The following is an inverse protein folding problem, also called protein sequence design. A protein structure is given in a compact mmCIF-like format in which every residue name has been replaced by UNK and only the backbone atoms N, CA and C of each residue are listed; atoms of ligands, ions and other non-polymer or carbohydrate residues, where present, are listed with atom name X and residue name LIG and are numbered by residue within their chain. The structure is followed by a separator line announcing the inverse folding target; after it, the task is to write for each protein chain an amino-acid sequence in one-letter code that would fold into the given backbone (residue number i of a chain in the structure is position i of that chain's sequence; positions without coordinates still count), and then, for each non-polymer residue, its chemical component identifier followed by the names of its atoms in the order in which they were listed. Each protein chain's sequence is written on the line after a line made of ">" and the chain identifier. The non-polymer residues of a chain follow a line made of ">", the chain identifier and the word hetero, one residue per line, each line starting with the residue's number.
data_IF_909207209012
#
_entry.id   IF_909207209012
#
_cell.length_a   1.000
_cell.length_b   1.000
_cell.length_c   1.000
_cell.angle_alpha   90.00
_cell.angle_beta   90.00
_cell.angle_gamma   90.00
#
_symmetry.space_group_name_H-M   'P 1'
#
loop_
_entity.id
_entity.type
_entity.pdbx_description
1 polymer ?
#
# COMPACT_ATOMS: atom_id res chain seq x y z
N UNK A 1 -28.34 -7.30 -2.46
CA UNK A 1 -27.30 -7.98 -3.02
C UNK A 1 -27.23 -9.61 -2.38
N UNK A 2 -27.29 -10.67 -3.56
CA UNK A 2 -27.22 -11.77 -3.34
C UNK A 2 -25.92 -12.32 -3.06
N UNK A 3 -25.75 -12.28 -1.46
CA UNK A 3 -24.10 -13.02 -0.96
C UNK A 3 -23.70 -13.91 -1.78
N UNK A 4 -24.15 -15.33 -1.69
CA UNK A 4 -23.26 -16.51 -2.88
C UNK A 4 -23.06 -16.11 -4.26
N UNK A 5 -23.82 -15.48 -4.26
CA UNK A 5 -24.16 -15.25 -5.91
C UNK A 5 -22.67 -14.51 -6.00
N UNK A 6 -22.74 -13.28 -5.41
CA UNK A 6 -21.69 -11.86 -5.15
C UNK A 6 -20.14 -13.12 -4.87
N UNK A 7 -20.11 -13.40 -3.81
CA UNK A 7 -18.87 -14.28 -3.70
C UNK A 7 -18.13 -15.40 -4.62
N UNK A 8 -19.24 -16.24 -5.17
CA UNK A 8 -18.78 -16.93 -6.57
C UNK A 8 -18.12 -15.69 -7.78
N UNK A 9 -18.92 -15.06 -8.05
CA UNK A 9 -18.44 -14.00 -8.85
C UNK A 9 -17.34 -13.49 -8.59
N UNK A 10 -16.99 -12.84 -7.86
CA UNK A 10 -15.66 -12.53 -7.19
C UNK A 10 -14.40 -13.47 -6.85
N UNK A 11 -14.80 -14.87 -6.48
CA UNK A 11 -14.12 -16.11 -7.20
C UNK A 11 -13.48 -15.74 -8.22
N UNK A 12 -14.03 -15.79 -8.79
CA UNK A 12 -14.18 -16.37 -10.49
C UNK A 12 -13.17 -15.16 -11.07
N UNK A 13 -13.37 -13.99 -10.98
CA UNK A 13 -12.71 -12.94 -11.29
C UNK A 13 -11.32 -12.71 -10.84
N UNK A 14 -11.08 -13.46 -9.41
CA UNK A 14 -9.61 -13.16 -9.13
C UNK A 14 -8.82 -14.58 -9.74
N UNK A 15 -9.59 -15.68 -9.93
CA UNK A 15 -9.09 -16.79 -10.29
C UNK A 15 -8.62 -16.57 -12.00
N UNK A 16 -9.16 -16.06 -12.48
CA UNK A 16 -8.96 -15.43 -13.65
C UNK A 16 -7.90 -14.34 -13.94
N UNK A 17 -7.77 -13.61 -13.26
CA UNK A 17 -6.97 -12.62 -12.47
C UNK A 17 -5.88 -13.04 -12.79
N UNK A 18 -5.71 -13.88 -11.63
CA UNK A 18 -4.21 -14.56 -11.84
C UNK A 18 -3.73 -15.17 -12.16
N UNK A 19 -4.33 -15.30 -13.62
CA UNK A 19 -3.70 -16.22 -14.65
C UNK A 19 -2.98 -15.05 -15.13
N UNK A 20 -3.13 -14.52 -15.22
CA UNK A 20 -2.14 -12.77 -15.95
C UNK A 20 -1.01 -12.51 -15.14
N UNK A 21 -0.21 -13.05 -14.86
CA UNK A 21 1.24 -13.45 -14.28
C UNK A 21 2.54 -13.77 -15.35
N UNK A 22 3.22 -12.96 -14.49
CA UNK A 22 5.14 -13.43 -15.91
C UNK A 22 5.90 -14.52 -15.19
N UNK A 23 5.02 -15.03 -13.65
CA UNK A 23 6.00 -16.22 -12.85
C UNK A 23 4.58 -17.51 -12.86
N UNK A 24 3.82 -17.84 -13.98
CA UNK A 24 2.95 -19.09 -13.73
C UNK A 24 3.74 -20.20 -12.87
N UNK A 25 2.73 -20.37 -11.48
CA UNK A 25 3.08 -21.32 -10.92
C UNK A 25 3.83 -20.91 -9.51
N UNK A 26 4.54 -19.78 -9.28
CA UNK A 26 5.22 -19.36 -8.22
C UNK A 26 4.61 -17.80 -7.43
N UNK A 27 3.18 -18.03 -7.80
CA UNK A 27 2.15 -16.56 -7.34
C UNK A 27 2.61 -15.75 -8.75
N UNK A 28 1.31 -14.83 -8.38
CA UNK A 28 1.38 -13.42 -9.29
C UNK A 28 2.16 -12.61 -9.02
N UNK A 29 2.77 -12.72 -10.53
CA UNK A 29 3.62 -10.82 -10.60
C UNK A 29 3.25 -10.37 -11.75
N UNK A 30 2.50 -9.39 -11.54
CA UNK A 30 1.80 -8.26 -12.15
C UNK A 30 2.58 -7.32 -12.52
N UNK A 31 3.29 -6.90 -12.77
CA UNK A 31 4.02 -5.40 -12.61
C UNK A 31 3.50 -4.03 -13.12
N UNK A 32 3.53 -2.91 -12.77
CA UNK A 32 2.77 -2.30 -14.06
C UNK A 32 3.65 -1.51 -15.37
N UNK A 33 2.88 -1.72 -16.48
CA UNK A 33 3.42 -1.26 -17.73
C UNK A 33 3.48 -2.57 -18.40
N UNK A 34 3.24 -3.93 -17.94
CA UNK A 34 3.64 -4.91 -18.49
C UNK A 34 2.54 -5.71 -19.65
N UNK A 35 2.78 -6.48 -20.40
CA UNK A 35 1.58 -7.58 -20.65
C UNK A 35 0.82 -8.01 -19.63
N UNK A 36 1.15 -8.52 -18.74
CA UNK A 36 0.12 -9.24 -17.65
C UNK A 36 -0.51 -7.90 -17.54
N UNK A 37 -0.39 -6.44 -16.76
CA UNK A 37 -1.05 -5.73 -16.47
C UNK A 37 -2.29 -5.33 -17.63
N UNK A 38 -1.65 -5.21 -18.92
CA UNK A 38 -2.21 -4.91 -20.13
C UNK A 38 -3.53 -5.71 -19.79
N UNK A 39 -3.16 -7.13 -19.98
CA UNK A 39 -4.29 -8.43 -20.10
C UNK A 39 -5.77 -8.41 -18.63
N UNK A 40 -5.05 -7.87 -17.54
CA UNK A 40 -5.51 -7.60 -16.72
C UNK A 40 -6.63 -6.38 -16.83
N UNK A 41 -6.03 -5.39 -17.03
CA UNK A 41 -6.65 -4.01 -17.14
C UNK A 41 -8.01 -4.15 -18.07
N UNK A 42 -7.76 -5.17 -19.45
CA UNK A 42 -8.77 -4.75 -20.54
C UNK A 42 -9.72 -6.22 -19.84
N UNK A 43 -9.47 -7.00 -18.76
CA UNK A 43 -10.35 -7.81 -18.02
C UNK A 43 -11.13 -7.10 -17.45
N UNK A 44 -10.71 -6.41 -16.56
CA UNK A 44 -11.59 -5.38 -15.31
C UNK A 44 -12.72 -4.68 -16.14
N UNK A 45 -11.84 -3.74 -17.48
CA UNK A 45 -12.68 -3.07 -18.23
C UNK A 45 -13.43 -3.37 -18.56
N UNK A 46 -13.64 -4.72 -19.16
CA UNK A 46 -14.74 -5.34 -19.67
C UNK A 46 -15.77 -5.96 -18.42
N UNK A 47 -15.61 -6.00 -17.52
CA UNK A 47 -16.43 -6.56 -16.30
C UNK A 47 -17.28 -5.22 -15.88
N UNK A 48 -16.53 -3.94 -15.58
CA UNK A 48 -17.28 -2.65 -15.83
C UNK A 48 -18.00 -2.69 -16.65
N UNK A 49 -17.71 -2.69 -18.12
CA UNK A 49 -18.64 -2.49 -19.11
C UNK A 49 -19.81 -3.19 -19.16
N UNK A 50 -19.60 -4.97 -18.84
CA UNK A 50 -20.79 -5.41 -18.78
C UNK A 50 -21.93 -4.97 -17.59
N UNK A 51 -21.41 -4.07 -16.60
CA UNK A 51 -22.76 -3.53 -16.17
C UNK A 51 -22.89 -2.07 -16.46
N UNK A 52 -22.64 -1.79 -17.63
CA UNK A 52 -22.89 -0.31 -17.75
C UNK A 52 -22.35 0.58 -17.48
N UNK A 53 -20.67 0.63 -17.21
CA UNK A 53 -20.07 1.45 -16.50
C UNK A 53 -19.51 2.07 -18.27
N UNK A 54 -18.94 3.01 -18.05
CA UNK A 54 -18.36 3.82 -18.64
C UNK A 54 -16.46 3.65 -18.82
N UNK A 55 -16.27 3.00 -19.35
CA UNK A 55 -14.65 2.42 -19.12
C UNK A 55 -13.89 3.34 -19.85
N UNK A 56 -12.76 3.55 -19.44
CA UNK A 56 -11.02 4.36 -19.82
C UNK A 56 -10.00 3.54 -19.39
N UNK A 57 -8.96 3.48 -19.49
CA UNK A 57 -7.64 3.99 -18.97
C UNK A 57 -7.17 5.60 -18.71
N UNK A 58 -7.01 5.95 -17.72
CA UNK A 58 -5.97 7.39 -17.72
C UNK A 58 -4.33 6.79 -18.31
N UNK A 59 -3.66 8.10 -18.33
CA UNK A 59 -2.01 8.62 -18.16
C UNK A 59 -1.92 8.00 -17.28
N UNK A 60 -1.71 7.20 -16.33
CA UNK A 60 -1.42 6.71 -14.78
C UNK A 60 -1.58 5.12 -15.52
N UNK A 61 -2.01 4.62 -16.53
CA UNK A 61 -2.32 3.43 -16.39
C UNK A 61 -3.56 2.72 -15.61
N UNK A 62 -4.21 3.57 -14.91
CA UNK A 62 -5.01 3.19 -14.48
C UNK A 62 -6.16 3.00 -14.73
N UNK A 63 -7.23 2.05 -14.65
CA UNK A 63 -8.60 1.37 -15.24
C UNK A 63 -9.70 2.04 -14.30
N UNK A 64 -10.39 2.75 -14.68
CA UNK A 64 -11.72 3.79 -14.56
C UNK A 64 -12.80 3.12 -15.31
N UNK A 65 -13.95 2.87 -14.27
CA UNK A 65 -15.70 2.38 -14.53
C UNK A 65 -15.94 3.10 -14.02
N UNK A 66 -16.99 4.36 -15.11
CA UNK A 66 -17.56 5.33 -14.28
C UNK A 66 -19.51 4.89 -14.47
N UNK A 67 -20.39 5.44 -13.37
CA UNK A 67 -21.69 5.65 -13.20
C UNK A 67 -21.57 6.93 -13.16
N UNK A 68 -22.62 7.65 -14.04
CA UNK A 68 -22.88 9.02 -14.32
C UNK A 68 -23.43 9.09 -13.27
N UNK A 69 -23.63 10.15 -11.98
CA UNK A 69 -24.74 10.41 -10.94
C UNK A 69 -25.94 11.87 -11.28
N UNK A 70 -26.05 12.37 -10.15
CA UNK A 70 -26.84 13.64 -10.78
C UNK A 70 -25.81 14.76 -11.11
N UNK A 71 -24.40 14.48 -9.82
CA UNK A 71 -23.37 16.03 -10.69
C UNK A 71 -22.17 15.10 -11.00
N UNK A 72 -21.64 15.95 -11.56
CA UNK A 72 -20.40 15.36 -12.09
C UNK A 72 -18.45 15.14 -11.33
N UNK A 73 -18.96 15.75 -9.74
CA UNK A 73 -18.63 15.23 -8.68
C UNK A 73 -18.49 13.66 -8.72
N UNK A 74 -17.38 12.73 -8.41
CA UNK A 74 -16.94 11.99 -8.06
C UNK A 74 -16.20 11.45 -6.66
N UNK A 75 -17.39 10.39 -6.24
CA UNK A 75 -16.85 9.07 -5.29
C UNK A 75 -16.08 8.29 -5.88
N UNK A 76 -14.78 8.03 -5.81
CA UNK A 76 -14.03 6.71 -6.13
C UNK A 76 -14.50 5.38 -5.53
N UNK A 77 -14.16 4.28 -5.45
CA UNK A 77 -13.98 3.09 -4.91
C UNK A 77 -13.01 2.09 -5.79
N UNK A 78 -11.77 1.48 -5.14
CA UNK A 78 -10.99 0.63 -5.34
C UNK A 78 -9.54 0.29 -5.11
N UNK A 79 -9.30 -0.36 -5.58
CA UNK A 79 -7.68 -0.29 -4.90
C UNK A 79 -6.82 -0.73 -6.45
N UNK A 80 -5.73 -1.66 -6.08
CA UNK A 80 -4.27 -1.43 -7.18
C UNK A 80 -4.43 -2.78 -7.47
N UNK A 81 -4.13 -2.55 -9.38
CA UNK A 81 -3.87 -3.79 -10.02
C UNK A 81 -2.71 -4.93 -9.77
N UNK A 82 -1.84 -4.12 -9.71
CA UNK A 82 0.22 -4.84 -9.84
C UNK A 82 -0.17 -5.29 -8.19
N UNK A 83 1.35 -6.26 -8.52
CA UNK A 83 1.33 -7.23 -7.23
C UNK A 83 2.97 -7.08 -6.99
N UNK A 84 3.36 -7.53 -6.20
CA UNK A 84 4.84 -7.90 -5.58
C UNK A 84 5.02 -9.21 -6.43
N UNK A 85 6.70 -9.15 -6.95
CA UNK A 85 6.75 -10.30 -7.54
C UNK A 85 6.74 -11.57 -6.80
N UNK A 86 5.99 -12.42 -7.03
CA UNK A 86 5.55 -13.95 -6.63
C UNK A 86 4.74 -13.48 -5.51
N UNK A 87 3.85 -12.88 -5.48
CA UNK A 87 2.60 -12.77 -4.71
C UNK A 87 1.47 -12.84 -4.81
N UNK A 88 0.77 -12.70 -4.13
CA UNK A 88 -0.87 -13.45 -4.36
C UNK A 88 -1.54 -13.27 -5.02
N UNK A 89 -2.78 -13.79 -4.89
CA UNK A 89 -3.95 -13.26 -5.74
C UNK A 89 -5.28 -12.49 -5.78
N UNK A 90 -5.05 -11.96 -3.92
CA UNK A 90 -6.00 -11.01 -3.84
C UNK A 90 -5.60 -9.73 -3.03
N UNK A 91 -4.22 -9.64 -2.99
CA UNK A 91 -3.48 -8.10 -2.75
C UNK A 91 -3.83 -7.12 -3.63
N UNK A 92 -4.34 -5.95 -3.40
CA UNK A 92 -5.12 -4.76 -4.26
C UNK A 92 -6.23 -5.53 -5.07
N UNK A 93 -6.23 -5.93 -6.23
CA UNK A 93 -6.84 -6.32 -7.09
C UNK A 93 -8.32 -7.07 -6.51
N UNK A 94 -8.13 -7.66 -5.34
CA UNK A 94 -9.54 -8.26 -5.16
C UNK A 94 -10.32 -6.97 -4.41
N UNK A 95 -9.84 -5.73 -4.15
CA UNK A 95 -10.31 -4.75 -4.10
C UNK A 95 -10.71 -3.91 -4.83
N UNK A 96 -10.52 -3.84 -5.80
CA UNK A 96 -11.13 -3.20 -7.21
C UNK A 96 -12.70 -4.52 -7.75
N UNK A 97 -12.53 -5.72 -7.64
CA UNK A 97 -13.29 -6.77 -7.86
C UNK A 97 -14.65 -7.15 -6.97
N UNK A 98 -13.98 -5.85 -5.88
CA UNK A 98 -14.97 -5.91 -4.79
C UNK A 98 -15.75 -4.23 -5.01
N UNK A 99 -15.06 -3.67 -5.41
CA UNK A 99 -15.61 -1.99 -5.78
C UNK A 99 -16.26 -2.19 -6.84
N UNK A 100 -16.16 -3.58 -7.94
CA UNK A 100 -17.09 -3.41 -9.29
C UNK A 100 -18.61 -4.30 -8.69
N UNK A 101 -18.69 -5.39 -7.82
CA UNK A 101 -19.53 -5.68 -7.32
C UNK A 101 -20.11 -4.77 -6.31
N UNK A 102 -19.73 -3.78 -5.71
CA UNK A 102 -20.62 -2.83 -4.71
C UNK A 102 -21.39 -1.85 -5.81
N UNK A 103 -20.44 -1.74 -7.05
CA UNK A 103 -21.07 -0.84 -8.10
C UNK A 103 -22.53 -0.93 -8.55
N UNK A 104 -21.85 -2.60 -8.87
CA UNK A 104 -23.14 -3.56 -9.39
C UNK A 104 -24.36 -3.55 -8.80
N UNK A 105 -24.02 -3.75 -7.89
CA UNK A 105 -25.33 -3.58 -6.52
C UNK A 105 -26.41 -2.33 -6.86
N UNK A 106 -25.69 -1.14 -6.74
CA UNK A 106 -26.16 0.00 -7.24
C UNK A 106 -26.92 0.05 -8.84
N UNK A 107 -26.03 -0.17 -9.56
CA UNK A 107 -26.99 -0.27 -10.69
C UNK A 107 -28.07 -0.97 -10.81
N UNK A 108 -28.46 -2.30 -10.04
CA UNK A 108 -29.34 -3.41 -10.15
C UNK A 108 -30.42 -2.54 -9.38
N UNK A 109 -30.17 -1.64 -8.65
CA UNK A 109 -31.47 -1.09 -7.74
C UNK A 109 -31.86 -0.29 -8.95
N UNK A 110 -31.45 0.60 -9.90
CA UNK A 110 -32.08 1.08 -10.46
C UNK A 110 -31.84 2.75 -9.88
N UNK A 111 -31.21 2.79 -8.89
CA UNK A 111 -31.23 4.35 -8.18
C UNK A 111 -29.92 5.13 -8.96
N UNK A 112 -29.96 6.24 -9.17
CA UNK A 112 -29.16 7.35 -9.67
C UNK A 112 -28.66 7.59 -8.37
N UNK A 113 -27.40 7.74 -8.60
CA UNK A 113 -26.49 8.42 -7.13
C UNK A 113 -26.13 10.05 -7.24
N UNK A 114 -26.42 10.72 -6.50
CA UNK A 114 -25.79 12.04 -5.94
C UNK A 114 -24.58 12.40 -6.54
N UNK A 115 -23.56 11.58 -6.10
CA UNK A 115 -21.78 12.29 -6.68
C UNK A 115 -22.00 10.71 -8.46
N UNK A 116 -21.58 11.28 -9.31
CA UNK A 116 -20.55 10.48 -9.83
C UNK A 116 -20.33 8.98 -9.58
N UNK A 117 -20.35 8.13 -9.74
CA UNK A 117 -19.14 7.28 -8.92
C UNK A 117 -18.30 6.48 -9.64
N UNK A 118 -16.66 6.08 -9.83
CA UNK A 118 -16.11 5.98 -10.03
C UNK A 118 -15.29 4.24 -9.51
N UNK A 119 -15.14 3.31 -10.15
CA UNK A 119 -14.39 2.30 -9.77
C UNK A 119 -13.40 2.33 -10.31
N UNK A 120 -12.46 2.50 -9.44
CA UNK A 120 -10.64 2.21 -9.86
C UNK A 120 -9.54 1.59 -10.27
N UNK A 121 -9.07 0.66 -10.83
CA UNK A 121 -7.85 -0.02 -10.74
C UNK A 121 -6.57 0.42 -11.15
N UNK A 122 -5.68 0.95 -9.89
CA UNK A 122 -4.79 1.81 -9.66
C UNK A 122 -3.51 0.90 -10.40
N UNK A 123 -2.50 1.81 -10.87
CA UNK A 123 -1.09 1.23 -11.16
C UNK A 123 0.18 1.73 -10.38
N UNK A 124 1.02 0.56 -10.43
CA UNK A 124 2.61 0.94 -9.77
C UNK A 124 2.13 1.37 -8.31
N UNK A 125 0.81 0.70 -7.54
CA UNK A 125 0.56 0.83 -5.62
C UNK A 125 2.37 0.42 -5.04
N UNK A 126 2.39 -0.68 -5.50
CA UNK A 126 3.59 -1.51 -4.87
C UNK A 126 5.05 -1.21 -5.36
N UNK A 127 5.33 -0.31 -5.93
CA UNK A 127 6.19 0.08 -6.78
C UNK A 127 7.17 -0.65 -6.83
N UNK A 128 7.06 -1.98 -6.77
CA UNK A 128 7.92 -3.24 -7.16
C UNK A 128 8.63 -3.28 -8.26
N UNK A 129 8.42 -2.79 -9.42
CA UNK A 129 9.29 -2.53 -10.91
C UNK A 129 10.22 -1.16 -10.54
N UNK A 130 9.55 -0.08 -10.45
CA UNK A 130 10.21 1.25 -10.61
C UNK A 130 10.42 1.71 -9.01
N UNK A 131 10.24 0.94 -7.84
CA UNK A 131 10.50 1.53 -6.42
C UNK A 131 9.38 3.20 -6.27
N UNK A 132 8.92 3.30 -6.62
CA UNK A 132 8.19 4.50 -7.40
C UNK A 132 7.01 4.18 -5.95
N UNK A 133 6.14 3.37 -5.64
CA UNK A 133 5.25 2.91 -4.75
C UNK A 133 3.83 4.31 -4.86
N UNK A 134 2.61 3.58 -4.71
CA UNK A 134 1.68 4.93 -4.45
C UNK A 134 1.76 5.86 -6.21
N UNK A 135 1.87 5.52 -7.16
CA UNK A 135 1.87 5.66 -7.88
C UNK A 135 1.33 6.24 -8.46
N UNK A 136 -0.24 6.02 -8.70
CA UNK A 136 -1.31 6.43 -9.02
C UNK A 136 -1.53 6.98 -8.32
N UNK A 137 -1.79 7.28 -7.05
CA UNK A 137 -1.94 7.91 -6.33
C UNK A 137 -1.62 9.61 -6.14
N UNK A 138 -0.41 9.54 -6.25
CA UNK A 138 0.65 10.43 -6.28
C UNK A 138 0.45 11.93 -7.41
N UNK A 139 0.58 10.80 -8.99
CA UNK A 139 -0.78 11.04 -10.17
C UNK A 139 -1.57 12.14 -9.93
N UNK A 140 -2.94 11.37 -9.46
CA UNK A 140 -3.76 12.39 -9.17
C UNK A 140 -3.99 13.29 -8.22
N UNK A 141 -3.15 13.00 -7.29
CA UNK A 141 -2.58 14.27 -6.56
C UNK A 141 -2.10 15.46 -6.87
N UNK A 142 -1.10 14.88 -7.94
CA UNK A 142 -0.57 16.13 -9.11
C UNK A 142 0.89 16.32 -8.32
N UNK A 143 1.09 14.89 -7.43
CA UNK A 143 2.59 15.07 -6.74
C UNK A 143 3.46 14.61 -7.44
N UNK A 144 3.71 14.15 -8.60
CA UNK A 144 4.73 13.56 -9.57
C UNK A 144 4.81 14.27 -10.81
N UNK A 145 5.97 14.98 -11.13
CA UNK A 145 6.46 15.76 -12.81
C UNK A 145 7.02 14.50 -13.44
N UNK A 146 7.30 15.11 -14.88
CA UNK A 146 7.76 14.46 -15.73
C UNK A 146 9.13 14.04 -15.55
N UNK A 147 10.13 15.01 -14.76
CA UNK A 147 11.39 14.70 -14.05
C UNK A 147 11.45 13.59 -13.60
N UNK A 148 10.37 13.49 -12.33
CA UNK A 148 10.26 12.13 -11.38
C UNK A 148 9.83 10.91 -12.22
N UNK A 149 9.16 10.84 -12.98
CA UNK A 149 8.58 9.47 -14.00
C UNK A 149 10.34 8.95 -14.95
N UNK A 150 10.69 10.06 -15.06
CA UNK A 150 12.22 9.63 -15.98
C UNK A 150 13.48 9.20 -14.82
N UNK A 151 12.93 9.35 -13.53
CA UNK A 151 14.06 9.34 -12.57
C UNK A 151 14.11 7.82 -12.03
N UNK A 152 12.30 8.04 -11.73
CA UNK A 152 12.56 5.97 -11.56
C UNK A 152 12.80 5.11 -12.56
N UNK A 153 13.34 4.41 -12.08
CA UNK A 153 13.96 3.05 -13.30
C UNK A 153 13.76 1.69 -12.66
N UNK A 154 13.49 0.76 -13.38
CA UNK A 154 13.69 -0.57 -13.04
C UNK A 154 14.77 -1.12 -13.08
N UNK A 155 15.28 -2.76 -12.99
CA UNK A 155 16.37 -3.34 -12.84
C UNK A 155 17.28 -3.33 -13.89
N UNK A 156 16.61 -3.22 -15.08
CA UNK A 156 16.85 -2.95 -16.46
C UNK A 156 17.26 -1.45 -17.09
N UNK A 157 16.78 -0.73 -16.14
CA UNK A 157 17.54 0.70 -15.98
C UNK A 157 16.62 1.54 -17.28
N UNK A 158 15.23 0.96 -17.73
CA UNK A 158 14.15 1.39 -18.07
C UNK A 158 13.60 2.28 -17.12
N UNK A 159 13.19 3.38 -17.50
CA UNK A 159 12.42 4.61 -16.89
C UNK A 159 10.82 4.03 -16.69
N UNK A 160 9.72 5.04 -15.47
CA UNK A 160 8.64 4.89 -16.01
C UNK A 160 8.42 5.49 -17.18
N UNK A 161 8.82 6.66 -17.63
CA UNK A 161 8.74 7.30 -18.31
C UNK A 161 8.62 6.24 -20.05
N UNK A 162 9.56 6.06 -20.24
CA UNK A 162 9.99 5.20 -21.01
C UNK A 162 9.24 3.66 -21.41
N UNK A 163 8.55 2.93 -20.34
CA UNK A 163 7.66 1.86 -20.08
C UNK A 163 6.64 2.56 -20.66
N UNK A 164 5.84 3.80 -20.34
CA UNK A 164 4.58 4.29 -20.12
C UNK A 164 4.33 4.46 -21.82
N UNK A 165 5.34 5.31 -22.59
CA UNK A 165 5.33 4.96 -24.02
C UNK A 165 5.46 3.17 -24.21
N UNK A 166 6.19 2.64 -23.87
CA UNK A 166 5.75 1.60 -24.83
C UNK A 166 4.35 0.74 -24.47
N UNK A 167 4.02 1.04 -23.43
CA UNK A 167 2.75 0.63 -22.62
C UNK A 167 1.66 1.45 -23.96
N UNK A 168 1.82 2.60 -24.52
CA UNK A 168 1.19 3.02 -25.68
C UNK A 168 0.19 4.74 -24.54
N UNK A 169 1.18 5.21 -23.68
CA UNK A 169 0.35 6.19 -22.79
C UNK A 169 1.07 7.47 -23.22
N UNK A 170 0.59 8.61 -22.61
CA UNK A 170 1.06 9.95 -23.19
C UNK A 170 2.15 10.32 -21.73
N UNK A 171 3.07 10.27 -21.32
CA UNK A 171 3.64 10.34 -19.89
C UNK A 171 4.08 11.98 -19.90
N UNK A 172 4.18 12.78 -21.17
CA UNK A 172 4.07 14.02 -21.26
C UNK A 172 3.15 14.85 -20.61
N UNK A 173 2.11 14.03 -20.85
CA UNK A 173 1.10 14.77 -20.14
C UNK A 173 -0.03 14.30 -18.86
N UNK A 174 1.51 13.16 -18.22
CA UNK A 174 1.44 13.51 -16.88
C UNK A 174 0.29 13.66 -15.43
N UNK A 175 0.47 15.05 -15.81
CA UNK A 175 0.19 16.46 -15.20
C UNK A 175 -1.26 16.21 -14.85
N UNK A 176 -1.82 16.04 -16.39
CA UNK A 176 -3.34 15.94 -16.60
C UNK A 176 -4.47 15.33 -16.32
N UNK A 177 -3.71 13.99 -15.39
CA UNK A 177 -4.46 13.33 -15.00
C UNK A 177 -4.94 13.78 -13.02
N UNK A 178 -4.55 14.97 -12.80
CA UNK A 178 -4.60 15.55 -11.64
C UNK A 178 -6.49 15.80 -11.46
N UNK A 179 -7.04 15.20 -10.35
CA UNK A 179 -7.85 14.80 -10.19
C UNK A 179 -8.90 15.76 -8.94
N UNK A 180 -9.27 17.08 -9.64
CA UNK A 180 -10.04 18.03 -8.88
C UNK A 180 -11.56 17.66 -8.20
N UNK A 181 -11.54 16.96 -9.10
CA UNK A 181 -13.28 16.52 -9.20
C UNK A 181 -13.58 15.32 -8.13
N UNK A 182 -12.52 14.40 -7.55
CA UNK A 182 -12.84 13.26 -7.12
C UNK A 182 -13.18 14.03 -5.66
N UNK A 183 -14.04 13.43 -4.29
CA UNK A 183 -14.36 14.23 -3.66
C UNK A 183 -14.76 13.18 -2.29
N UNK A 184 -14.26 11.96 -2.33
CA UNK A 184 -14.27 11.25 -1.42
C UNK A 184 -13.58 9.41 -2.68
N UNK A 185 -12.66 8.98 -1.30
CA UNK A 185 -12.31 7.05 -1.54
C UNK A 185 -12.97 6.50 -0.58
N UNK A 186 -13.03 5.01 -1.22
CA UNK A 186 -13.21 4.14 -0.54
C UNK A 186 -12.13 3.00 -0.94
N UNK A 187 -11.44 2.32 -0.11
CA UNK A 187 -10.48 1.31 -0.54
C UNK A 187 -11.12 -0.31 -0.17
N UNK A 188 -11.20 -0.94 -0.50
CA UNK A 188 -11.58 -2.62 0.24
C UNK A 188 -10.14 -3.12 -0.22
N UNK A 189 -9.77 -3.56 1.21
CA UNK A 189 -8.24 -4.17 0.98
C UNK A 189 -8.03 -5.56 1.89
N UNK A 190 -7.31 -6.85 1.65
CA UNK A 190 -7.40 -7.75 2.37
C UNK A 190 -6.44 -7.23 3.66
N UNK A 191 -6.48 -7.42 4.95
CA UNK A 191 -5.66 -7.30 6.00
C UNK A 191 -3.97 -7.31 5.80
N UNK A 192 -3.68 -8.37 4.88
CA UNK A 192 -2.14 -8.65 5.08
C UNK A 192 -1.68 -9.09 6.32
N UNK A 193 -2.45 -9.15 7.49
CA UNK A 193 -2.21 -9.42 8.68
C UNK A 193 -3.20 -10.53 9.31
N UNK A 194 -3.03 -11.16 10.97
CA UNK A 194 -3.51 -11.99 11.69
C UNK A 194 -4.78 -11.48 12.31
N UNK A 195 -5.02 -10.45 12.67
CA UNK A 195 -5.66 -9.46 13.62
C UNK A 195 -6.86 -9.85 13.73
N UNK A 196 -7.62 -9.84 12.44
CA UNK A 196 -8.99 -10.13 12.29
C UNK A 196 -9.64 -11.44 12.40
N UNK A 197 -8.69 -12.58 11.75
CA UNK A 197 -8.73 -13.82 11.87
C UNK A 197 -8.66 -14.36 13.11
N UNK A 198 -7.44 -13.32 14.17
CA UNK A 198 -7.15 -13.82 15.51
C UNK A 198 -8.69 -13.73 16.22
N UNK A 199 -8.89 -12.68 15.81
CA UNK A 199 -10.84 -11.99 16.46
C UNK A 199 -12.00 -12.13 15.99
N UNK A 200 -11.48 -13.38 15.13
CA UNK A 200 -12.27 -14.04 14.23
C UNK A 200 -13.76 -13.00 14.32
N UNK A 201 -13.28 -11.72 13.28
CA UNK A 201 -14.36 -10.81 12.68
C UNK A 201 -14.26 -10.51 11.41
N UNK A 202 -15.46 -10.61 10.95
CA UNK A 202 -15.48 -10.10 9.29
C UNK A 202 -15.08 -9.29 8.76
N UNK A 203 -15.24 -7.94 9.26
CA UNK A 203 -14.67 -6.93 8.32
C UNK A 203 -13.75 -5.71 9.77
N UNK A 204 -13.03 -5.44 9.36
CA UNK A 204 -11.88 -4.68 9.81
C UNK A 204 -12.73 -3.01 9.26
N UNK A 205 -13.23 -2.12 10.30
CA UNK A 205 -13.02 -0.80 10.39
C UNK A 205 -11.59 0.29 9.94
N UNK A 206 -11.21 0.62 9.49
CA UNK A 206 -9.59 1.15 9.28
C UNK A 206 -9.56 2.30 9.90
N UNK A 207 -8.89 2.71 10.91
CA UNK A 207 -8.69 4.01 11.63
C UNK A 207 -7.73 4.84 10.99
N UNK A 208 -6.81 4.13 11.01
CA UNK A 208 -5.36 5.08 10.76
C UNK A 208 -4.66 3.79 9.88
N UNK A 209 -4.01 4.56 8.53
CA UNK A 209 -3.09 4.24 8.10
C UNK A 209 -1.96 4.50 8.44
N UNK A 210 -0.62 4.08 9.06
CA UNK A 210 0.46 4.34 9.84
C UNK A 210 1.05 5.57 8.89
N UNK A 211 2.09 5.65 9.36
CA UNK A 211 3.02 6.63 8.49
C UNK A 211 4.36 5.51 8.61
N UNK A 212 5.03 5.95 8.07
CA UNK A 212 6.36 5.06 7.34
C UNK A 212 7.47 5.97 7.16
N UNK A 213 8.68 5.98 8.10
CA UNK A 213 9.88 6.44 7.90
C UNK A 213 11.01 5.51 7.58
N UNK A 214 11.77 5.47 6.70
CA UNK A 214 12.61 4.58 6.38
C UNK A 214 14.08 5.47 5.86
N UNK A 215 14.96 4.29 6.10
CA UNK A 215 16.37 5.44 6.23
C UNK A 215 17.59 4.43 5.92
N UNK A 216 18.39 4.20 5.12
CA UNK A 216 19.74 3.58 4.92
C UNK A 216 20.93 4.21 6.16
N UNK A 217 21.13 3.68 6.98
CA UNK A 217 22.35 3.86 7.69
C UNK A 217 23.53 3.23 7.59
N UNK A 218 24.78 4.34 7.53
CA UNK A 218 26.05 3.91 7.20
C UNK A 218 26.80 4.33 8.37
N UNK A 219 27.27 3.24 9.23
CA UNK A 219 28.30 3.20 9.94
C UNK A 219 30.05 3.02 9.81
N UNK A 220 31.14 3.85 9.89
CA UNK A 220 32.33 4.06 9.33
C UNK A 220 33.56 3.46 10.43
N UNK A 221 33.92 2.42 9.99
CA UNK A 221 34.98 2.29 11.30
C UNK A 221 36.20 2.03 10.10
N UNK A 222 37.25 1.31 10.92
CA UNK A 222 38.80 1.26 10.21
C UNK A 222 38.52 -0.58 10.67
N UNK A 223 39.49 -1.16 9.33
CA UNK A 223 39.63 -2.20 9.16
C UNK A 223 41.04 -2.48 10.25
N UNK A 224 41.25 -3.39 10.60
CA UNK A 224 42.40 -3.70 11.70
C UNK A 224 42.77 -5.40 11.79
N UNK A 225 43.57 -5.83 11.81
CA UNK A 225 43.84 -7.07 12.84
C UNK A 225 42.66 -7.31 13.78
N UNK A 226 41.96 -8.65 13.79
CA UNK A 226 40.90 -8.65 14.75
C UNK A 226 41.72 -9.58 16.49
N UNK A 227 43.12 -9.99 16.04
CA UNK A 227 43.42 -10.55 17.27
C UNK A 227 44.53 -9.51 17.71
N UNK A 228 45.17 -8.50 17.42
CA UNK A 228 46.65 -7.55 17.48
C UNK A 228 46.02 -6.59 18.09
N UNK A 229 44.73 -5.70 17.35
CA UNK A 229 44.41 -4.67 17.84
C UNK A 229 43.55 -4.84 18.73
N UNK A 230 44.24 -3.83 20.08
CA UNK A 230 43.75 -3.80 21.75
C UNK A 230 42.24 -3.57 21.26
N UNK A 231 41.03 -3.48 22.42
CA UNK A 231 39.88 -3.16 22.55
C UNK A 231 39.63 -2.03 22.83
N UNK A 232 40.57 -1.49 23.49
CA UNK A 232 40.46 0.14 23.32
C UNK A 232 40.54 0.95 22.29
N UNK A 233 41.52 0.55 21.16
CA UNK A 233 41.68 1.27 19.56
C UNK A 233 41.15 0.98 18.54
N UNK A 234 39.98 0.00 19.21
CA UNK A 234 39.13 -0.76 17.39
C UNK A 234 38.64 1.02 17.20
N UNK A 235 37.75 0.90 16.29
CA UNK A 235 36.96 1.18 15.25
C UNK A 235 36.13 0.57 14.65
N UNK A 236 35.46 -0.53 15.50
CA UNK A 236 34.59 -1.76 15.04
C UNK A 236 33.28 -1.33 14.62
N UNK A 237 33.15 -1.28 13.24
CA UNK A 237 31.91 -0.92 12.84
C UNK A 237 30.78 -1.80 13.21
N UNK A 238 30.88 -2.93 13.38
CA UNK A 238 29.70 -3.99 13.92
C UNK A 238 29.41 -3.95 15.22
N UNK A 239 30.43 -3.83 16.53
CA UNK A 239 30.25 -3.11 17.53
C UNK A 239 29.27 -2.31 17.69
N UNK A 240 29.36 -0.70 17.00
CA UNK A 240 29.01 0.04 17.18
C UNK A 240 27.31 0.37 16.54
N UNK A 241 27.40 -0.59 15.29
CA UNK A 241 26.07 -0.94 14.55
C UNK A 241 25.19 -1.32 15.77
N UNK A 242 25.80 -2.54 16.12
CA UNK A 242 25.00 -3.35 16.85
C UNK A 242 24.47 -2.57 18.53
N UNK A 243 24.90 -2.10 18.91
CA UNK A 243 24.30 -1.00 20.10
C UNK A 243 23.63 -0.10 19.90
N UNK A 244 23.37 0.16 18.60
CA UNK A 244 22.14 1.10 18.10
C UNK A 244 20.60 -0.05 17.96
N UNK A 245 21.49 -1.07 16.63
CA UNK A 245 20.27 -1.81 16.24
C UNK A 245 19.41 -2.50 17.24
N UNK A 246 19.97 -3.03 18.18
CA UNK A 246 19.37 -3.43 19.72
C UNK A 246 18.50 -2.65 20.61
N UNK A 247 18.67 -1.02 20.32
CA UNK A 247 17.52 -0.40 20.67
C UNK A 247 16.48 -0.18 20.14
N UNK A 248 16.45 -0.33 18.41
CA UNK A 248 15.29 -0.26 17.73
C UNK A 248 13.77 -0.96 18.28
N UNK A 249 13.97 -2.27 18.33
CA UNK A 249 11.94 -2.83 18.88
C UNK A 249 12.30 -2.17 20.09
N UNK A 250 12.88 -2.05 21.00
CA UNK A 250 12.87 -1.01 22.25
C UNK A 250 11.91 -0.13 22.27
N UNK A 251 12.75 0.58 21.30
CA UNK A 251 11.98 2.22 20.92
C UNK A 251 10.57 2.02 20.17
N UNK A 252 10.27 1.30 19.64
CA UNK A 252 8.61 1.11 19.01
C UNK A 252 7.81 0.75 20.20
N UNK A 253 8.36 -0.30 20.74
CA UNK A 253 7.23 -0.55 22.01
C UNK A 253 6.65 -0.08 22.87
N UNK A 254 7.80 1.48 23.27
CA UNK A 254 7.14 2.81 24.17
C UNK A 254 6.02 3.01 23.63
N UNK A 255 5.29 2.90 21.83
CA UNK A 255 4.37 3.68 21.46
C UNK A 255 3.42 2.52 21.18
N UNK A 256 2.27 2.68 21.41
CA UNK A 256 0.94 1.81 21.55
C UNK A 256 0.88 1.81 19.44
N UNK A 257 0.60 0.48 19.28
CA UNK A 257 0.78 0.18 17.66
C UNK A 257 2.13 0.59 16.85
N UNK A 258 3.05 1.33 17.24
CA UNK A 258 4.12 1.07 16.44
C UNK A 258 5.36 -0.15 16.46
N UNK A 259 5.78 0.15 15.40
CA UNK A 259 6.74 -0.77 14.98
C UNK A 259 7.52 -0.58 14.53
N UNK A 260 9.24 -0.91 14.27
CA UNK A 260 10.60 -1.08 14.00
C UNK A 260 11.41 -2.47 14.05
N UNK A 261 11.79 -2.13 12.76
CA UNK A 261 12.58 -3.69 12.25
C UNK A 261 13.86 -2.79 11.52
N UNK A 262 15.12 -3.22 11.54
CA UNK A 262 15.92 -3.40 10.69
C UNK A 262 15.94 -4.65 9.83
N UNK A 263 15.62 -4.61 8.34
CA UNK A 263 15.37 -5.35 7.27
C UNK A 263 16.97 -5.96 7.06
N UNK A 264 17.43 -4.96 6.71
CA UNK A 264 18.60 -5.48 5.91
C UNK A 264 20.01 -4.56 6.89
N UNK A 265 21.09 -6.02 6.56
CA UNK A 265 22.69 -5.62 7.14
C UNK A 265 23.49 -5.86 6.33
N UNK A 266 24.52 -5.08 5.96
CA UNK A 266 25.25 -5.26 5.00
C UNK A 266 26.94 -5.06 6.01
N UNK A 267 27.80 -5.98 5.69
CA UNK A 267 29.05 -5.70 6.52
C UNK A 267 30.55 -6.23 5.81
N UNK A 268 31.19 -4.77 5.79
CA UNK A 268 32.24 -4.45 4.86
C UNK A 268 33.78 -5.05 5.87
N UNK A 269 34.89 -5.84 5.46
CA UNK A 269 35.41 -6.32 4.39
C UNK A 269 34.36 -7.69 4.36
N UNK A 270 33.81 -8.03 5.91
CA UNK A 270 33.19 -9.34 6.50
C UNK A 270 34.06 -10.98 5.83
N UNK A 271 34.85 -10.61 6.85
CA UNK A 271 35.61 -11.43 6.86
C UNK A 271 36.19 -11.79 8.10
N UNK A 272 36.31 -13.40 8.21
CA UNK A 272 36.81 -13.71 9.64
C UNK A 272 37.84 -13.00 10.70
N UNK A 273 38.80 -12.61 9.81
CA UNK A 273 40.10 -12.41 10.94
C UNK A 273 40.24 -10.83 10.69
N UNK A 274 39.38 -10.28 10.27
CA UNK A 274 39.16 -8.49 9.95
C UNK A 274 38.01 -7.78 11.33
N UNK A 275 38.63 -6.57 11.78
CA UNK A 275 37.47 -5.95 12.27
C UNK A 275 36.71 -5.03 11.17
N UNK A 276 36.01 -5.49 11.22
CA UNK A 276 35.06 -4.55 10.12
C UNK A 276 35.07 -3.07 10.09
N UNK A 277 35.09 -2.97 8.99
CA UNK A 277 35.60 -1.24 8.92
C UNK A 277 34.31 -0.41 8.20
N UNK A 278 32.74 -0.97 8.00
CA UNK A 278 31.53 -0.43 7.73
C UNK A 278 30.44 -1.17 7.73
N UNK A 279 29.72 -0.92 8.10
CA UNK A 279 28.14 -1.49 7.86
C UNK A 279 27.56 -0.56 7.56
N UNK A 280 26.65 -1.23 6.77
CA UNK A 280 25.41 -0.86 6.29
C UNK A 280 23.90 -1.42 6.68
N UNK A 281 22.93 -0.55 6.64
CA UNK A 281 21.29 -1.37 7.92
C UNK A 281 20.90 -0.33 7.56
N UNK A 282 19.28 -1.00 6.30
CA UNK A 282 17.92 -0.26 6.41
C UNK A 282 17.14 -0.18 8.13
N UNK A 283 16.51 0.98 8.26
CA UNK A 283 15.76 1.05 9.29
C UNK A 283 14.14 1.20 8.99
N UNK A 284 13.03 0.80 9.28
CA UNK A 284 11.61 1.49 9.13
C UNK A 284 11.14 1.25 9.97
N UNK A 285 10.76 2.51 10.42
CA UNK A 285 9.57 2.91 11.40
C UNK A 285 8.39 2.95 10.94
N UNK A 286 7.38 2.10 12.00
CA UNK A 286 5.85 3.00 11.34
C UNK A 286 5.05 3.19 13.01
N UNK A 287 3.87 4.13 12.74
CA UNK A 287 3.16 4.48 13.55
C UNK A 287 1.64 5.31 13.47
N UNK A 288 0.87 5.12 14.38
CA UNK A 288 -0.40 5.89 14.10
C UNK A 288 -0.02 7.09 14.45
N UNK A 289 1.06 8.09 14.78
CA UNK A 289 1.48 9.42 15.26
C UNK A 289 2.71 9.52 14.63
N UNK A 290 2.97 10.56 13.96
CA UNK A 290 4.01 11.35 12.99
C UNK A 290 4.88 11.44 14.49
N UNK A 291 4.44 11.90 15.79
CA UNK A 291 5.02 12.84 16.67
C UNK A 291 5.99 11.42 17.42
N UNK A 292 5.49 10.30 17.11
CA UNK A 292 5.69 8.57 17.76
C UNK A 292 7.08 8.37 16.81
N UNK A 293 6.80 8.59 15.64
CA UNK A 293 7.57 8.33 14.52
C UNK A 293 9.18 8.76 14.34
N UNK A 294 8.43 10.06 14.98
CA UNK A 294 10.03 11.56 15.04
C UNK A 294 10.74 11.06 16.11
N UNK A 295 10.11 10.63 16.98
CA UNK A 295 10.41 10.45 18.33
C UNK A 295 11.57 8.97 18.02
N UNK A 296 11.32 8.16 17.83
CA UNK A 296 11.83 6.70 17.34
C UNK A 296 13.00 7.30 16.72
N UNK A 297 12.87 7.81 15.93
CA UNK A 297 14.11 8.49 14.48
C UNK A 297 14.80 8.65 15.25
N UNK A 298 14.73 9.83 16.11
CA UNK A 298 16.04 11.26 16.63
C UNK A 298 16.44 10.07 17.54
N UNK A 299 15.48 9.04 18.31
CA UNK A 299 16.33 8.41 19.44
C UNK A 299 17.13 7.41 18.94
N UNK A 300 16.84 7.16 17.86
CA UNK A 300 18.07 6.19 16.75
C UNK A 300 19.61 7.09 16.34
N UNK A 301 19.09 8.40 16.20
CA UNK A 301 20.03 9.83 15.40
C UNK A 301 21.54 9.76 17.23
N UNK A 302 20.72 9.78 18.15
CA UNK A 302 21.29 9.59 19.52
C UNK A 302 21.97 8.79 19.78
N UNK A 303 21.44 7.91 19.62
CA UNK A 303 22.13 6.39 20.14
C UNK A 303 23.53 6.65 18.75
N UNK A 304 23.66 6.86 17.64
CA UNK A 304 24.59 7.06 16.72
C UNK A 304 25.30 7.83 17.15
N UNK A 305 25.10 9.03 17.72
CA UNK A 305 25.82 10.09 18.20
C UNK A 305 26.50 10.05 19.37
N UNK A 306 25.70 9.56 20.14
CA UNK A 306 26.60 8.88 21.79
C UNK A 306 28.22 7.66 21.13
N UNK A 307 27.25 6.56 20.20
CA UNK A 307 28.33 5.09 20.30
C UNK A 307 29.31 5.70 19.23
N UNK A 308 28.78 6.30 18.12
CA UNK A 308 30.00 6.80 17.14
C UNK A 308 31.23 7.90 17.54
N UNK A 309 30.65 8.71 18.56
CA UNK A 309 31.62 9.88 19.29
C UNK A 309 32.33 8.68 20.39
N UNK A 310 32.35 8.23 21.08
CA UNK A 310 32.88 6.70 21.97
C UNK A 310 33.75 5.88 21.24
N UNK A 311 33.64 5.80 19.78
CA UNK A 311 34.60 4.76 19.70
C UNK A 311 35.21 5.77 18.34
N UNK A 312 35.50 7.29 18.33
CA UNK A 312 35.71 7.74 17.04
C UNK A 312 35.66 7.29 15.46
N UNK A 313 34.39 7.16 15.38
CA UNK A 313 33.48 6.84 14.20
C UNK A 313 32.97 7.66 13.30
N UNK A 314 32.38 7.68 12.82
CA UNK A 314 31.30 8.40 11.51
C UNK A 314 29.85 8.02 11.48
N UNK A 315 29.23 8.16 10.95
CA UNK A 315 28.09 7.74 10.37
C UNK A 315 27.08 8.49 9.26
N UNK A 316 26.54 8.12 8.58
CA UNK A 316 25.91 8.94 7.07
C UNK A 316 24.47 8.23 7.55
N UNK A 317 23.06 8.86 7.23
CA UNK A 317 21.67 8.71 7.23
C UNK A 317 21.28 9.12 5.86
N UNK A 318 20.66 8.45 5.19
CA UNK A 318 20.02 8.59 3.81
C UNK A 318 18.34 8.00 4.34
N UNK A 319 17.55 9.49 4.13
CA UNK A 319 16.51 8.83 4.49
C UNK A 319 15.89 8.64 3.07
N UNK A 320 14.86 7.48 2.82
CA UNK A 320 14.91 6.58 1.63
C UNK A 320 13.06 6.93 1.45
N UNK A 321 12.43 7.44 3.20
CA UNK A 321 10.69 7.09 2.82
C UNK A 321 10.45 8.27 4.17
N UNK A 322 9.53 9.10 3.07
CA UNK A 322 9.00 9.86 4.68
C UNK A 322 7.53 9.89 4.80
N UNK A 323 6.54 9.48 4.74
CA UNK A 323 5.32 9.55 4.67
C UNK A 323 4.56 9.56 6.12
N UNK A 324 3.56 10.61 6.68
CA UNK A 324 3.12 10.97 7.29
C UNK A 324 1.28 9.74 7.79
N UNK A 325 1.30 9.67 8.70
CA UNK A 325 0.04 8.87 8.91
C UNK A 325 -0.98 9.08 8.72
N UNK A 326 -2.04 8.66 8.02
CA UNK A 326 -3.48 9.17 7.74
C UNK A 326 -4.56 8.36 8.80
N UNK A 327 -5.27 9.47 9.31
CA UNK A 327 -6.67 9.13 9.98
C UNK A 327 -7.61 9.06 9.09
N UNK A 328 -8.03 8.16 8.72
CA UNK A 328 -9.48 8.15 7.87
C UNK A 328 -10.78 8.75 8.85
N UNK A 329 -11.59 9.28 7.56
CA UNK A 329 -12.90 9.79 7.81
C UNK A 329 -13.88 9.13 8.88
N UNK A 330 -14.04 9.61 10.09
CA UNK A 330 -15.05 9.51 11.10
C UNK A 330 -16.06 8.97 10.50
N UNK A 331 -17.20 9.98 10.03
CA UNK A 331 -18.25 9.62 9.08
C UNK A 331 -18.22 7.89 8.19
N UNK A 332 -17.88 7.82 7.54
CA UNK A 332 -17.73 7.20 6.65
C UNK A 332 -16.98 5.76 7.50
N UNK A 333 -16.15 5.35 8.39
CA UNK A 333 -16.18 4.33 9.66
C UNK A 333 -17.16 4.05 9.81
N UNK A 334 -18.40 5.58 10.69
CA UNK A 334 -20.00 5.04 11.42
C UNK A 334 -20.62 4.56 10.09
N UNK A 335 -20.64 4.65 8.51
CA UNK A 335 -21.44 3.93 7.80
C UNK A 335 -21.08 2.66 7.39
N UNK A 336 -19.78 2.20 7.78
CA UNK A 336 -19.06 0.79 7.60
C UNK A 336 -20.06 -0.14 8.63
N UNK A 337 -19.57 0.41 10.05
CA UNK A 337 -19.80 -0.29 11.32
C UNK A 337 -21.63 -0.24 10.91
N UNK A 338 -22.52 0.73 10.50
CA UNK A 338 -23.98 0.74 10.58
C UNK A 338 -24.23 -0.45 9.81
N UNK A 339 -23.65 -0.75 8.96
CA UNK A 339 -24.08 -1.47 7.08
C UNK A 339 -23.79 -2.97 8.01
N UNK A 340 -22.39 -3.07 8.88
CA UNK A 340 -21.90 -4.63 9.59
C UNK A 340 -22.95 -4.87 10.90
N UNK A 341 -24.05 -3.70 11.55
CA UNK A 341 -24.74 -4.03 12.79
C UNK A 341 -25.98 -4.50 11.64
N UNK A 342 -26.57 -3.29 10.75
CA UNK A 342 -27.55 -4.25 9.93
C UNK A 342 -27.78 -5.28 9.46
N UNK A 343 -26.97 -5.68 8.99
CA UNK A 343 -26.80 -6.89 8.50
C UNK A 343 -26.07 -8.22 9.36
N UNK A 344 -26.25 -8.14 10.58
CA UNK A 344 -25.83 -8.96 11.67
C UNK A 344 -24.01 -9.61 11.53
N UNK A 345 -23.12 -8.72 11.12
CA UNK A 345 -21.93 -9.13 10.70
C UNK A 345 -20.86 -8.75 11.88
N UNK A 346 -19.95 -9.07 12.22
CA UNK A 346 -19.09 -8.76 13.14
C UNK A 346 -18.14 -8.07 12.71
N UNK A 347 -17.74 -6.98 13.01
CA UNK A 347 -16.06 -6.04 13.17
C UNK A 347 -15.78 -5.42 14.22
N UNK A 348 -14.55 -4.84 13.62
CA UNK A 348 -13.88 -3.94 14.64
C UNK A 348 -12.69 -2.82 14.15
N UNK A 349 -12.64 -2.24 15.18
CA UNK A 349 -11.79 -0.87 14.74
C UNK A 349 -10.30 -1.47 14.27
N UNK A 350 -9.69 -1.36 13.38
CA UNK A 350 -8.16 -2.11 13.23
C UNK A 350 -7.54 -0.75 12.75
N UNK A 351 -6.11 -0.84 12.95
CA UNK A 351 -4.90 -0.09 11.81
C UNK A 351 -4.39 -0.88 10.47
N UNK A 352 -4.19 0.07 9.66
CA UNK A 352 -3.32 -0.48 8.52
C UNK A 352 -2.04 -0.25 8.75
N UNK A 353 -1.07 -1.55 9.35
CA UNK A 353 0.11 -1.45 9.00
C UNK A 353 1.11 -1.45 7.84
N UNK A 354 0.25 -1.34 6.35
CA UNK A 354 0.68 -1.36 5.33
C UNK A 354 0.32 0.00 4.79
N UNK A 355 1.15 0.47 3.86
CA UNK A 355 0.81 1.66 3.06
C UNK A 355 -0.34 1.33 1.98
N UNK A 356 -1.20 2.48 1.01
CA UNK A 356 -2.62 2.29 0.56
C UNK A 356 -2.67 3.51 -0.13
N UNK A 357 -3.00 2.87 -1.51
CA UNK A 357 -3.72 4.25 -1.94
C UNK A 357 -4.59 5.46 -1.55
N UNK A 358 -5.25 4.82 -0.62
CA UNK A 358 -6.25 5.76 0.56
C UNK A 358 -5.27 6.52 1.52
N UNK A 359 -3.71 6.01 1.82
CA UNK A 359 -3.19 6.78 1.76
C UNK A 359 -2.70 8.58 1.64
N UNK A 360 -2.49 8.25 0.13
CA UNK A 360 -2.38 9.42 -0.18
C UNK A 360 -3.85 10.19 -0.70
N UNK A 361 -4.89 9.69 -0.88
CA UNK A 361 -5.96 10.30 -0.93
C UNK A 361 -6.92 11.14 0.26
N UNK A 362 -6.62 10.26 1.54
CA UNK A 362 -6.90 10.47 3.03
C UNK A 362 -6.29 11.77 3.19
N UNK A 363 -4.99 11.99 2.49
CA UNK A 363 -4.26 13.32 3.19
C UNK A 363 -4.78 14.85 2.37
N UNK A 364 -6.08 14.25 1.49
CA UNK A 364 -6.47 15.44 0.95
C UNK A 364 -8.35 15.33 1.20
N UNK A 365 -9.09 14.10 1.32
CA UNK A 365 -10.37 14.56 0.85
C UNK A 365 -10.84 12.97 1.86
N UNK A 366 -12.07 13.12 2.88
CA UNK A 366 -12.46 12.04 2.92
C UNK A 366 -12.20 10.90 2.71
N UNK A 367 -11.80 9.84 3.14
CA UNK A 367 -11.26 8.38 2.36
C UNK A 367 -11.59 7.56 3.88
N UNK A 368 -11.94 6.21 3.39
CA UNK A 368 -12.41 4.59 4.34
C UNK A 368 -11.89 3.64 3.81
N UNK A 369 -11.01 2.99 4.35
CA UNK A 369 -10.85 1.90 4.14
C UNK A 369 -11.94 0.26 4.64
N UNK A 370 -11.83 -0.36 3.84
CA UNK A 370 -12.50 -1.63 4.61
C UNK A 370 -11.94 -3.23 4.75
N UNK A 371 -11.48 -3.75 5.60
CA UNK A 371 -10.57 -4.55 5.61
C UNK A 371 -11.32 -6.00 5.78
N UNK A 372 -10.69 -7.15 5.05
CA UNK A 372 -11.24 -8.20 5.51
C UNK A 372 -10.32 -9.35 5.50
N UNK A 373 -10.11 -10.68 6.18
CA UNK A 373 -9.60 -11.37 7.08
C UNK A 373 -8.53 -12.03 5.88
N UNK A 374 -7.24 -11.59 6.08
CA UNK A 374 -6.23 -12.87 5.54
C UNK A 374 -5.90 -14.23 6.29
N UNK A 375 -5.78 -15.40 5.64
CA UNK A 375 -6.02 -16.37 6.05
C UNK A 375 -4.38 -16.87 6.74
N UNK A 376 -4.49 -17.17 7.53
CA UNK A 376 -3.24 -17.37 8.31
C UNK A 376 -2.13 -15.79 8.43
N UNK A 377 -3.07 -14.84 8.19
CA UNK A 377 -2.21 -13.49 8.28
C UNK A 377 -0.76 -13.57 7.13
N UNK A 378 -1.06 -14.11 5.53
CA UNK A 378 -0.11 -14.45 4.72
C UNK A 378 -0.71 -13.07 3.87
N UNK A 379 0.21 -12.18 3.65
CA UNK A 379 0.04 -11.77 2.24
C UNK A 379 2.08 -11.65 1.30
N UNK A 380 2.01 -11.04 0.23
CA UNK A 380 2.60 -10.96 -0.81
C UNK A 380 3.41 -12.51 -0.39
N UNK A 381 3.19 -13.31 -0.82
CA UNK A 381 3.54 -14.79 -0.92
C UNK A 381 1.87 -15.71 -1.71
N UNK A 382 2.69 -16.73 -2.68
CA UNK A 382 1.44 -17.61 -3.30
C UNK A 382 0.45 -18.20 -2.86
N UNK A 383 0.92 -18.20 -1.28
CA UNK A 383 -0.08 -18.94 -0.33
C UNK A 383 -1.11 -17.71 0.06
N UNK A 384 -0.86 -16.65 -0.03
CA UNK A 384 -1.94 -15.60 0.16
C UNK A 384 -3.60 -15.54 0.09
N UNK A 385 -4.52 -15.67 0.75
CA UNK A 385 -6.09 -16.26 0.52
C UNK A 385 -6.98 -15.57 1.37
N UNK A 386 -7.62 -14.97 1.16
CA UNK A 386 -9.34 -14.04 1.86
C UNK A 386 -10.31 -14.94 1.66
N UNK A 387 -11.58 -15.35 1.85
CA UNK A 387 -12.50 -16.02 1.65
C UNK A 387 -13.24 -15.37 1.07
N UNK A 388 -13.94 -16.06 0.00
CA UNK A 388 -14.78 -14.98 -1.54
C UNK A 388 -15.95 -14.49 0.05
N UNK A 389 -16.92 -15.41 0.36
CA UNK A 389 -18.08 -14.98 1.19
C UNK A 389 -17.59 -13.63 2.10
N UNK A 390 -16.06 -13.44 2.45
CA UNK A 390 -15.98 -12.09 3.63
C UNK A 390 -15.84 -11.27 2.56
N UNK A 391 -15.16 -11.15 1.43
CA UNK A 391 -14.82 -10.11 -0.20
C UNK A 391 -16.36 -9.81 -0.89
N UNK A 392 -17.53 -11.05 -0.51
CA UNK A 392 -18.72 -10.66 -0.37
C UNK A 392 -19.48 -9.91 0.54
N UNK A 393 -19.02 -9.76 1.83
CA UNK A 393 -19.12 -8.97 2.57
C UNK A 393 -19.17 -7.37 2.75
N UNK A 394 -17.51 -7.58 2.08
CA UNK A 394 -17.04 -6.13 2.06
C UNK A 394 -17.59 -5.20 1.11
N UNK A 395 -17.37 -6.17 -0.58
CA UNK A 395 -18.13 -5.25 -0.64
C UNK A 395 -19.66 -4.96 -0.99
N UNK A 396 -20.66 -5.54 -0.15
CA UNK A 396 -21.89 -4.90 0.77
C UNK A 396 -21.96 -4.00 1.44
N UNK A 397 -20.87 -3.97 2.09
CA UNK A 397 -20.33 -2.72 3.25
C UNK A 397 -20.23 -1.61 2.38
N UNK A 398 -19.25 -1.86 1.47
CA UNK A 398 -19.10 -0.48 0.61
C UNK A 398 -20.23 -0.35 -0.34
N UNK A 399 -20.76 -1.13 -0.96
CA UNK A 399 -22.32 -0.62 -1.30
C UNK A 399 -22.82 -0.18 -0.19
N UNK A 400 -23.93 -0.67 0.79
CA UNK A 400 -24.13 0.66 1.87
C UNK A 400 -23.51 1.94 2.35
N UNK A 401 -22.42 1.84 2.59
CA UNK A 401 -21.71 3.08 2.58
C UNK A 401 -21.11 4.25 1.72
N UNK A 402 -21.47 3.62 0.29
CA UNK A 402 -21.48 4.55 -0.99
C UNK A 402 -22.95 4.89 -0.98
N UNK A 403 -23.85 4.44 -0.61
CA UNK A 403 -25.03 4.75 -1.12
C UNK A 403 -25.44 6.33 0.20
N UNK A 404 -24.66 5.88 1.62
CA UNK A 404 -24.99 6.79 2.49
C UNK A 404 -24.11 7.97 2.09
N UNK A 405 -22.77 8.03 1.84
CA UNK A 405 -22.00 8.82 1.21
C UNK A 405 -23.04 9.50 -0.07
N UNK A 406 -23.33 9.54 -1.01
CA UNK A 406 -24.40 9.85 -1.69
C UNK A 406 -25.61 10.61 -1.52
N UNK A 407 -26.07 10.22 -0.53
CA UNK A 407 -26.90 11.07 0.29
C UNK A 407 -26.94 12.81 1.04
N UNK A 408 -25.48 12.41 1.18
CA UNK A 408 -24.99 13.63 1.78
C UNK A 408 -24.70 14.68 0.33
N UNK A 409 -25.23 16.05 0.23
CA UNK A 409 -24.73 17.03 -0.64
C UNK A 409 -23.50 17.84 -0.78
N UNK A 410 -23.07 17.58 0.67
CA UNK A 410 -21.55 18.18 0.44
C UNK A 410 -20.64 17.10 1.57
N UNK A 411 -19.59 17.18 0.80
CA UNK A 411 -18.63 16.22 1.14
C UNK A 411 -16.83 17.51 1.21
#
# INVERSE_FOLDING_TARGET
>A
MQMELTAQRIKTHLEDLSKYTSTPGQGVTRFPFTKEARMASEYIMARMAEIGLKTYMDNSGSVIGRLEGQIPETVMIGSHLDSVRCGGAYDGIAGAVCGIEAVRAIVETGIKPYYSIEVVATNDEEGSRFKSGLFTGKVMDGQLSVDDIKRYRDEDGISVYDAMLEYGLDPDAIADNRRADVKAFIEVHIEQGPVLEAAKKDIGVVDVIVGIRRALVTVNGRADHIGTMPMNMRMDAVEAAAKVIANIGDRARKYPLAVATVGNLNVEPNILNIIPSKVTYSVDFRGTEQIHIDEQYQGMINDLDAVCSRFHMTYQIEETLNVAPVKLNDAFRSYIEESCHERGWSNMHIVSGAGHDAQVYGARMPAAMIFVPSVGGRSHCPEEYSEPRTLAMASATAFDTLLQICKEKQL
#
